data_IF_103200939317
#
_entry.id   IF_103200939317
#
_cell.length_a   1.000
_cell.length_b   1.000
_cell.length_c   1.000
_cell.angle_alpha   90.00
_cell.angle_beta   90.00
_cell.angle_gamma   90.00
#
_symmetry.space_group_name_H-M   'P 1'
#
loop_
_entity.id
_entity.type
_entity.pdbx_description
1 polymer ?
#
# COMPACT_ATOMS: atom_id res chain seq x y z
N UNK A 1 -1.59 -33.27 17.21
CA UNK A 1 -1.05 -34.32 17.85
C UNK A 1 0.38 -34.50 17.14
N UNK A 2 0.70 -33.78 16.03
CA UNK A 2 2.13 -33.54 15.39
C UNK A 2 2.76 -32.57 16.22
N UNK A 3 2.56 -31.49 16.65
CA UNK A 3 2.63 -30.38 16.86
C UNK A 3 2.62 -30.40 19.16
N UNK A 4 2.31 -31.36 18.99
CA UNK A 4 2.19 -31.94 20.94
C UNK A 4 3.87 -32.43 20.46
N UNK A 5 3.91 -33.85 19.96
CA UNK A 5 5.11 -34.95 19.24
C UNK A 5 6.38 -33.76 19.16
N UNK A 6 6.26 -33.01 18.45
CA UNK A 6 7.23 -31.93 17.87
C UNK A 6 7.94 -31.08 19.30
N UNK A 7 6.64 -30.80 20.05
CA UNK A 7 7.35 -30.10 21.82
C UNK A 7 8.05 -30.87 22.70
N UNK A 8 7.01 -31.75 23.04
CA UNK A 8 7.07 -32.80 24.00
C UNK A 8 7.47 -33.60 24.00
N UNK A 9 7.82 -34.34 22.96
CA UNK A 9 9.37 -35.42 22.98
C UNK A 9 10.78 -34.67 22.99
N UNK A 10 10.87 -33.74 22.23
CA UNK A 10 12.53 -33.46 22.46
C UNK A 10 12.48 -32.88 24.24
N UNK A 11 11.35 -32.23 24.62
CA UNK A 11 11.20 -31.50 25.63
C UNK A 11 11.70 -32.93 26.73
N UNK A 12 11.33 -33.84 26.41
CA UNK A 12 11.14 -35.06 27.59
C UNK A 12 12.82 -35.80 27.23
N UNK A 13 13.06 -35.79 26.15
CA UNK A 13 14.61 -36.35 26.10
C UNK A 13 15.25 -35.58 26.76
N UNK A 14 15.25 -34.16 26.46
CA UNK A 14 16.29 -32.95 27.24
C UNK A 14 16.08 -32.76 29.19
N UNK A 15 15.00 -33.50 29.73
CA UNK A 15 14.46 -33.50 30.48
C UNK A 15 15.23 -34.98 31.01
N UNK A 16 15.25 -36.22 30.57
CA UNK A 16 15.09 -37.35 30.51
C UNK A 16 17.02 -37.21 30.97
N UNK A 17 17.89 -36.69 29.78
CA UNK A 17 18.88 -37.19 29.80
C UNK A 17 19.30 -35.81 30.92
N UNK A 18 18.79 -34.64 30.64
CA UNK A 18 18.95 -34.08 31.88
C UNK A 18 19.28 -34.84 33.65
N UNK A 19 18.34 -35.69 33.46
CA UNK A 19 18.34 -36.53 35.08
C UNK A 19 19.65 -37.60 34.90
N UNK A 20 19.76 -37.92 33.84
CA UNK A 20 20.72 -39.47 34.19
C UNK A 20 22.38 -38.52 34.33
N UNK A 21 22.58 -37.23 33.56
CA UNK A 21 23.34 -36.67 33.67
C UNK A 21 23.37 -35.99 35.29
N UNK A 22 22.89 -35.99 36.02
CA UNK A 22 22.45 -35.24 37.11
C UNK A 22 23.01 -36.76 38.15
N UNK A 23 22.43 -37.70 37.77
CA UNK A 23 22.65 -39.04 38.74
C UNK A 23 23.96 -39.67 38.29
N UNK A 24 24.68 -39.13 37.55
CA UNK A 24 25.85 -39.80 36.87
C UNK A 24 27.22 -39.36 37.55
N UNK A 25 27.07 -37.81 37.55
CA UNK A 25 27.99 -36.82 37.39
C UNK A 25 28.06 -36.10 39.15
N UNK A 26 28.95 -36.20 39.50
CA UNK A 26 29.31 -36.25 40.73
C UNK A 26 29.40 -34.13 40.50
N UNK A 27 28.83 -33.59 41.33
CA UNK A 27 28.85 -32.08 41.56
C UNK A 27 27.82 -31.56 40.04
N UNK A 28 27.35 -32.22 39.51
CA UNK A 28 26.20 -32.07 38.20
C UNK A 28 25.85 -30.37 38.33
N UNK A 29 25.05 -30.42 39.26
CA UNK A 29 24.48 -29.32 39.45
C UNK A 29 24.90 -27.87 39.66
N UNK A 30 26.55 -27.84 40.49
CA UNK A 30 27.53 -26.70 40.20
C UNK A 30 27.64 -26.64 38.70
N UNK A 31 27.85 -27.78 37.45
CA UNK A 31 28.95 -27.80 36.36
C UNK A 31 27.35 -27.19 35.80
N UNK A 32 26.15 -27.78 35.82
CA UNK A 32 25.22 -27.46 35.40
C UNK A 32 24.87 -25.36 35.47
N UNK A 33 24.96 -25.19 36.57
CA UNK A 33 24.82 -24.03 36.79
C UNK A 33 25.72 -22.86 36.26
N UNK A 34 26.74 -23.62 36.78
CA UNK A 34 27.81 -22.58 35.75
C UNK A 34 27.68 -22.90 34.12
N UNK A 35 27.47 -23.57 33.67
CA UNK A 35 26.76 -23.73 32.35
C UNK A 35 26.00 -22.41 32.13
N UNK A 36 24.43 -22.56 32.69
CA UNK A 36 23.74 -21.92 32.67
C UNK A 36 23.65 -20.44 32.57
N UNK A 37 24.79 -19.92 33.31
CA UNK A 37 25.25 -18.66 33.99
C UNK A 37 26.15 -18.28 32.99
N UNK A 38 27.14 -18.71 32.68
CA UNK A 38 28.14 -18.59 31.52
C UNK A 38 26.91 -18.74 29.84
N UNK A 39 26.25 -19.53 29.75
CA UNK A 39 25.20 -19.32 28.68
C UNK A 39 24.68 -17.87 29.03
N UNK A 40 23.91 -17.66 29.94
CA UNK A 40 23.43 -16.37 29.89
C UNK A 40 24.05 -15.20 29.90
N UNK A 41 25.41 -15.16 30.30
CA UNK A 41 26.51 -13.98 30.24
C UNK A 41 26.42 -13.65 28.93
N UNK A 42 27.42 -15.15 28.21
CA UNK A 42 27.41 -15.24 27.13
C UNK A 42 26.39 -14.48 25.38
N UNK A 43 24.84 -14.67 25.95
CA UNK A 43 23.95 -14.59 25.38
C UNK A 43 23.72 -13.00 25.67
N UNK A 44 23.59 -12.74 26.79
CA UNK A 44 23.49 -11.22 27.11
C UNK A 44 24.80 -10.62 26.10
N UNK A 45 25.59 -10.68 26.38
CA UNK A 45 26.93 -10.29 25.85
C UNK A 45 26.91 -10.18 24.20
N UNK A 46 26.34 -10.78 23.82
CA UNK A 46 26.29 -11.35 22.55
C UNK A 46 24.58 -10.19 21.62
N UNK A 47 23.64 -10.41 22.90
CA UNK A 47 22.92 -9.21 22.57
C UNK A 47 22.81 -7.81 22.74
N UNK A 48 23.60 -8.04 23.58
CA UNK A 48 24.37 -6.56 23.68
C UNK A 48 25.25 -6.04 22.30
N UNK A 49 26.13 -6.68 22.47
CA UNK A 49 27.00 -6.67 20.60
C UNK A 49 25.92 -6.54 19.55
N UNK A 50 24.94 -7.25 19.31
CA UNK A 50 24.37 -7.13 18.24
C UNK A 50 23.25 -6.04 18.24
N UNK A 51 23.28 -5.40 19.59
CA UNK A 51 22.69 -4.00 19.81
C UNK A 51 22.87 -2.69 19.53
N UNK A 52 24.38 -2.77 19.74
CA UNK A 52 25.34 -2.14 19.03
C UNK A 52 25.78 -1.80 17.85
N UNK A 53 25.17 -3.02 16.86
CA UNK A 53 25.60 -2.91 15.24
C UNK A 53 24.42 -3.53 14.78
N UNK A 54 23.38 -2.92 14.79
CA UNK A 54 21.81 -3.25 14.47
C UNK A 54 21.82 -2.60 13.39
N UNK A 55 22.25 -1.67 12.86
CA UNK A 55 22.39 -0.78 11.57
C UNK A 55 23.41 -1.07 10.52
N UNK A 56 24.07 -2.14 10.87
CA UNK A 56 25.54 -2.88 10.31
C UNK A 56 24.48 -4.02 9.45
N UNK A 57 23.75 -4.89 10.20
CA UNK A 57 23.20 -6.13 10.03
C UNK A 57 24.26 -7.32 10.09
N UNK A 58 23.71 -8.65 10.46
CA UNK A 58 24.91 -9.57 10.67
C UNK A 58 25.29 -9.87 9.50
N UNK A 59 26.65 -10.33 8.93
CA UNK A 59 27.56 -10.69 7.93
C UNK A 59 26.93 -9.38 6.51
N UNK A 60 26.29 -8.66 7.01
CA UNK A 60 26.02 -7.53 5.67
C UNK A 60 25.05 -7.85 5.17
N UNK A 61 24.66 -8.61 5.26
CA UNK A 61 22.97 -9.11 4.85
C UNK A 61 21.51 -8.27 4.68
N UNK A 62 21.93 -7.44 5.87
CA UNK A 62 21.17 -5.95 6.06
C UNK A 62 21.67 -5.08 5.08
N UNK A 63 21.01 -5.23 4.30
CA UNK A 63 21.54 -3.62 3.46
C UNK A 63 20.63 -2.11 4.05
N UNK A 64 20.70 -2.49 5.72
CA UNK A 64 20.51 -0.75 5.56
C UNK A 64 21.15 0.72 5.36
N UNK A 65 20.00 1.51 4.95
CA UNK A 65 20.34 2.60 4.39
C UNK A 65 19.79 3.49 5.09
N UNK A 66 21.11 4.02 6.22
CA UNK A 66 20.94 5.07 7.20
C UNK A 66 20.08 6.42 6.58
N UNK A 67 20.39 6.67 4.95
CA UNK A 67 19.86 7.94 4.75
C UNK A 67 18.32 7.60 4.53
N UNK A 68 17.61 6.70 4.45
CA UNK A 68 16.13 6.54 3.72
C UNK A 68 15.50 6.04 4.87
N UNK A 69 15.58 6.00 6.38
CA UNK A 69 15.05 5.74 7.26
C UNK A 69 15.85 5.68 8.40
N UNK A 70 15.62 5.74 9.92
CA UNK A 70 15.81 5.83 10.86
C UNK A 70 14.91 5.05 12.28
N UNK A 71 15.77 4.28 12.67
CA UNK A 71 15.45 3.35 13.60
C UNK A 71 15.33 4.62 15.43
N UNK A 72 14.18 3.83 16.13
CA UNK A 72 13.35 4.94 17.39
C UNK A 72 13.81 4.09 18.12
N UNK A 73 14.15 4.37 19.17
CA UNK A 73 14.54 3.49 20.76
C UNK A 73 15.31 2.46 20.71
N UNK A 74 15.34 1.65 21.66
CA UNK A 74 16.66 0.53 21.57
C UNK A 74 15.78 -1.04 20.82
N UNK A 75 16.34 -0.87 19.92
CA UNK A 75 15.61 -2.29 19.21
C UNK A 75 16.73 -3.20 19.07
N UNK A 76 15.97 -4.53 19.23
CA UNK A 76 17.02 -5.79 19.46
C UNK A 76 16.76 -6.66 18.05
N UNK A 77 17.94 -6.67 17.10
CA UNK A 77 18.17 -7.64 16.05
C UNK A 77 17.48 -8.87 16.89
N UNK A 78 15.65 -9.64 16.91
CA UNK A 78 15.74 -10.72 17.12
C UNK A 78 15.74 -11.83 15.80
N UNK A 79 15.84 -11.42 14.60
CA UNK A 79 16.20 -11.92 13.31
C UNK A 79 17.06 -13.06 13.27
N UNK A 80 17.74 -12.89 14.04
CA UNK A 80 19.11 -14.12 13.63
C UNK A 80 19.59 -14.92 15.54
N UNK A 81 18.26 -14.37 16.35
CA UNK A 81 18.74 -15.79 17.31
C UNK A 81 18.20 -17.45 17.37
N UNK A 82 17.43 -16.63 16.16
CA UNK A 82 17.09 -18.82 15.78
C UNK A 82 17.80 -19.32 14.50
N UNK A 83 17.77 -20.54 14.46
CA UNK A 83 18.55 -20.90 12.80
C UNK A 83 18.26 -20.59 11.65
N UNK A 84 18.79 -20.32 10.76
CA UNK A 84 19.07 -19.58 9.63
C UNK A 84 16.98 -20.54 8.72
N UNK A 85 16.34 -19.46 8.09
CA UNK A 85 14.95 -20.08 8.14
C UNK A 85 13.71 -19.77 9.00
N UNK A 86 14.42 -19.61 10.12
CA UNK A 86 13.45 -18.81 11.05
C UNK A 86 13.29 -17.91 11.26
N UNK A 87 12.23 -16.71 10.28
CA UNK A 87 12.38 -15.59 10.65
C UNK A 87 11.43 -15.22 11.86
N UNK A 88 11.99 -14.12 12.80
CA UNK A 88 12.04 -13.67 14.23
C UNK A 88 11.66 -12.31 13.47
N UNK A 89 10.71 -11.69 13.92
CA UNK A 89 10.03 -10.40 13.49
C UNK A 89 10.28 -9.47 15.15
N UNK A 90 11.31 -8.45 15.54
CA UNK A 90 11.26 -7.27 16.33
C UNK A 90 12.47 -5.59 15.57
N UNK A 91 11.32 -5.74 14.74
CA UNK A 91 12.06 -4.41 14.07
C UNK A 91 11.22 -3.35 14.70
N UNK A 92 12.52 -3.00 15.67
CA UNK A 92 11.35 -1.68 16.41
C UNK A 92 10.53 -0.66 15.85
N UNK A 93 10.75 0.77 15.91
CA UNK A 93 10.06 1.55 15.82
C UNK A 93 11.17 2.26 14.08
N UNK A 94 10.37 2.77 13.12
CA UNK A 94 11.15 3.39 12.32
C UNK A 94 10.10 4.40 11.73
N UNK A 95 11.36 5.89 11.63
CA UNK A 95 10.48 7.20 10.82
C UNK A 95 11.47 7.11 9.59
N UNK A 96 10.32 7.34 8.48
CA UNK A 96 11.38 8.10 7.49
C UNK A 96 12.29 9.49 7.71
N UNK A 97 13.16 9.58 7.72
CA UNK A 97 14.21 10.57 7.20
C UNK A 97 13.49 11.42 6.54
N UNK A 98 13.43 12.92 7.01
CA UNK A 98 13.08 14.21 6.56
C UNK A 98 13.98 14.81 5.33
N UNK A 99 13.50 15.25 3.95
CA UNK A 99 14.21 15.49 3.16
C UNK A 99 15.01 17.24 3.98
N UNK A 100 15.87 17.29 3.48
CA UNK A 100 17.25 18.09 4.33
C UNK A 100 16.31 19.47 3.55
N UNK A 101 16.13 19.51 2.38
CA UNK A 101 15.53 20.64 1.83
C UNK A 101 13.92 20.54 2.03
N UNK A 102 13.50 21.98 2.29
CA UNK A 102 11.92 22.32 2.02
C UNK A 102 11.85 22.81 0.59
N UNK A 103 11.28 21.48 0.23
CA UNK A 103 10.50 21.73 -1.24
C UNK A 103 9.37 22.59 -1.37
N UNK A 104 8.94 23.25 -1.37
CA UNK A 104 7.27 23.83 -1.91
C UNK A 104 6.93 23.81 -3.50
N UNK A 105 6.43 22.73 -3.79
CA UNK A 105 6.10 22.62 -5.19
C UNK A 105 4.29 22.03 -5.37
N UNK A 106 4.17 23.03 -6.09
CA UNK A 106 2.15 22.89 -6.63
C UNK A 106 2.25 22.85 -7.88
N UNK A 107 1.11 22.09 -8.22
CA UNK A 107 0.69 22.06 -9.72
C UNK A 107 -0.60 22.72 -9.32
N UNK A 108 -1.08 23.81 -9.93
CA UNK A 108 -2.43 24.76 -9.53
C UNK A 108 -3.30 24.41 -10.87
N UNK A 109 -4.77 24.71 -11.34
CA UNK A 109 -5.43 24.33 -11.45
C UNK A 109 -5.34 24.03 -12.90
N UNK A 110 -4.66 25.18 -13.81
CA UNK A 110 -4.01 24.93 -15.01
C UNK A 110 -3.57 24.18 -15.80
N UNK A 111 -2.39 23.60 -14.83
CA UNK A 111 -1.47 22.88 -14.49
C UNK A 111 -0.13 23.22 -15.07
N UNK A 112 -0.03 24.38 -14.67
CA UNK A 112 1.39 25.06 -14.47
C UNK A 112 1.92 24.37 -13.06
N UNK A 113 2.88 24.35 -12.97
CA UNK A 113 3.66 23.52 -11.64
C UNK A 113 4.72 24.42 -11.16
N UNK A 114 4.33 25.08 -10.30
CA UNK A 114 5.24 25.85 -9.28
C UNK A 114 6.21 25.67 -8.17
N UNK A 115 7.37 25.57 -8.80
CA UNK A 115 8.52 25.24 -7.85
C UNK A 115 8.96 26.07 -7.03
N UNK A 116 9.37 26.14 -5.54
CA UNK A 116 10.02 26.49 -4.89
C UNK A 116 10.93 26.10 -3.49
N UNK A 117 12.35 26.15 -4.43
CA UNK A 117 13.18 25.46 -3.41
C UNK A 117 14.54 26.89 -3.05
N UNK A 118 15.34 26.54 -2.34
CA UNK A 118 16.08 27.55 -1.94
C UNK A 118 17.66 27.70 -2.59
N UNK A 119 17.53 27.00 -3.91
CA UNK A 119 18.60 26.82 -4.60
C UNK A 119 18.53 27.71 -6.20
N UNK A 120 19.41 27.51 -6.89
CA UNK A 120 19.33 28.03 -8.33
C UNK A 120 18.51 27.32 -9.48
N UNK A 121 17.51 27.84 -10.06
CA UNK A 121 17.10 26.84 -11.19
C UNK A 121 17.72 26.23 -12.14
N UNK A 122 19.02 26.27 -12.05
CA UNK A 122 19.98 25.23 -12.58
C UNK A 122 20.42 23.80 -11.99
N UNK A 123 19.76 24.08 -10.78
CA UNK A 123 19.69 22.87 -9.73
C UNK A 123 17.90 22.06 -9.56
N UNK A 124 17.22 22.61 -10.30
CA UNK A 124 15.86 22.19 -10.00
C UNK A 124 15.38 20.93 -11.50
N UNK A 125 15.24 20.18 -11.27
CA UNK A 125 15.18 18.76 -12.53
C UNK A 125 13.88 18.64 -11.88
N UNK A 126 12.49 17.83 -12.93
CA UNK A 126 11.13 17.88 -12.98
C UNK A 126 11.35 16.18 -13.75
N UNK A 127 10.95 14.94 -12.94
CA UNK A 127 10.70 13.97 -13.86
C UNK A 127 9.38 13.79 -13.14
N UNK A 128 8.88 13.94 -14.94
CA UNK A 128 7.16 13.48 -15.32
C UNK A 128 6.91 12.04 -15.65
N UNK A 129 6.31 11.93 -14.81
CA UNK A 129 5.76 10.34 -14.66
C UNK A 129 4.78 10.19 -15.59
N UNK A 130 4.97 8.76 -16.08
CA UNK A 130 4.04 8.19 -17.20
C UNK A 130 2.57 8.38 -16.82
N UNK A 131 1.48 8.31 -17.64
CA UNK A 131 0.38 7.78 -17.10
C UNK A 131 0.04 6.36 -17.45
N UNK A 132 -0.37 5.56 -16.64
CA UNK A 132 0.16 3.39 -16.72
C UNK A 132 -1.45 3.32 -16.86
N UNK A 133 -2.65 4.16 -16.84
CA UNK A 133 -3.83 3.29 -17.01
C UNK A 133 -4.28 3.17 -18.30
N UNK A 134 -3.73 3.45 -19.42
CA UNK A 134 -3.58 2.72 -20.94
C UNK A 134 -2.71 1.96 -21.30
N UNK A 135 -1.84 1.51 -20.54
CA UNK A 135 -1.08 0.50 -20.39
C UNK A 135 -1.58 -0.91 -20.96
N UNK A 136 -1.18 -1.74 -21.82
CA UNK A 136 -1.78 -3.14 -22.15
C UNK A 136 -1.45 -4.04 -20.82
N UNK A 137 -1.94 -5.21 -20.12
CA UNK A 137 -1.39 -6.00 -19.12
C UNK A 137 -0.09 -6.92 -19.40
N UNK A 138 0.23 -6.87 -20.62
CA UNK A 138 1.64 -7.25 -20.35
C UNK A 138 2.93 -6.09 -19.97
N UNK A 139 2.44 -5.23 -20.20
CA UNK A 139 3.82 -3.98 -19.27
C UNK A 139 3.60 -3.68 -17.68
N UNK A 140 2.23 -4.26 -17.49
CA UNK A 140 1.83 -3.85 -15.89
C UNK A 140 2.06 -5.19 -15.13
N UNK A 141 3.22 -6.37 -15.76
CA UNK A 141 3.62 -7.16 -14.82
C UNK A 141 4.22 -6.81 -13.87
N UNK A 142 4.23 -6.59 -12.39
CA UNK A 142 4.92 -5.98 -11.31
C UNK A 142 6.00 -6.77 -10.91
N UNK A 143 6.29 -8.00 -10.74
CA UNK A 143 7.62 -8.79 -10.91
C UNK A 143 8.78 -8.38 -12.32
N UNK A 144 8.52 -8.38 -13.41
CA UNK A 144 9.27 -7.85 -14.08
C UNK A 144 9.42 -6.49 -14.50
N UNK A 145 8.30 -5.53 -14.99
CA UNK A 145 8.50 -4.64 -15.82
C UNK A 145 7.90 -3.14 -15.82
N UNK A 146 6.79 -3.74 -14.93
CA UNK A 146 6.00 -2.48 -14.51
C UNK A 146 7.09 -1.01 -14.10
N UNK A 147 7.58 -1.03 -12.99
CA UNK A 147 8.46 -0.30 -12.30
C UNK A 147 9.71 -0.16 -13.23
N UNK A 148 10.24 -0.90 -14.38
CA UNK A 148 11.42 -0.74 -15.06
C UNK A 148 10.98 0.42 -16.23
N UNK A 149 9.91 0.30 -16.34
CA UNK A 149 8.91 0.73 -17.92
C UNK A 149 8.78 1.72 -17.28
N UNK A 150 8.14 2.19 -16.07
CA UNK A 150 7.72 3.42 -15.20
C UNK A 150 9.12 4.30 -15.25
N UNK A 151 9.97 3.83 -14.85
CA UNK A 151 11.67 4.95 -14.82
C UNK A 151 11.65 5.09 -16.29
N UNK A 152 11.63 3.96 -17.23
CA UNK A 152 11.68 4.25 -18.81
C UNK A 152 11.56 5.15 -19.42
N UNK A 153 10.27 5.11 -18.62
CA UNK A 153 9.53 6.25 -20.09
C UNK A 153 9.04 7.89 -19.18
N UNK A 154 9.46 7.91 -18.13
CA UNK A 154 9.74 9.11 -16.79
C UNK A 154 10.38 9.97 -18.00
N UNK A 155 9.76 11.17 -18.16
CA UNK A 155 10.68 12.12 -19.11
C UNK A 155 11.23 13.04 -17.78
N UNK A 156 12.34 13.42 -18.19
CA UNK A 156 13.04 14.38 -17.01
C UNK A 156 13.52 15.10 -17.57
N UNK A 157 12.99 16.60 -16.94
CA UNK A 157 12.79 17.94 -17.83
C UNK A 157 13.17 19.18 -16.87
N UNK A 158 14.62 19.94 -17.45
CA UNK A 158 15.00 21.03 -16.23
C UNK A 158 13.60 21.79 -16.01
N UNK A 159 13.53 22.89 -14.98
CA UNK A 159 13.06 23.48 -14.94
C UNK A 159 13.58 24.67 -14.64
N UNK A 160 12.66 25.94 -14.70
CA UNK A 160 12.98 27.60 -15.39
C UNK A 160 12.11 28.33 -14.58
N UNK A 161 12.47 29.18 -13.49
CA UNK A 161 11.47 29.64 -13.07
C UNK A 161 10.87 31.44 -14.08
N UNK A 162 11.65 31.17 -15.23
CA UNK A 162 11.20 32.27 -15.88
C UNK A 162 10.28 32.02 -17.38
N UNK A 163 9.95 30.67 -17.62
CA UNK A 163 8.80 29.97 -18.18
C UNK A 163 7.94 29.00 -17.43
N UNK A 164 6.77 29.71 -17.87
CA UNK A 164 5.42 28.51 -17.53
C UNK A 164 5.87 26.92 -17.63
N UNK A 165 6.21 26.19 -16.56
CA UNK A 165 6.03 24.69 -16.84
C UNK A 165 5.01 24.10 -17.11
N UNK A 166 4.16 24.22 -17.62
CA UNK A 166 2.56 23.47 -17.92
C UNK A 166 2.70 21.72 -18.67
N UNK A 167 1.77 21.22 -17.32
CA UNK A 167 2.03 20.00 -17.44
C UNK A 167 1.25 19.18 -18.63
N UNK A 168 0.83 18.11 -19.39
CA UNK A 168 0.01 17.97 -20.42
C UNK A 168 -1.53 17.18 -19.28
N UNK A 169 -2.87 17.43 -19.69
CA UNK A 169 -3.72 17.32 -19.31
C UNK A 169 -4.11 15.57 -18.65
N UNK A 170 -2.90 14.92 -19.11
CA UNK A 170 -2.65 13.38 -18.71
C UNK A 170 -1.90 12.85 -17.57
N UNK A 171 -1.14 14.07 -17.38
CA UNK A 171 0.34 13.62 -16.19
C UNK A 171 -0.33 13.70 -14.70
N UNK A 172 -0.64 13.00 -13.81
CA UNK A 172 -1.28 12.82 -12.88
C UNK A 172 -0.38 13.45 -11.71
N UNK A 173 0.81 12.76 -11.94
CA UNK A 173 2.11 13.44 -11.17
C UNK A 173 3.47 13.54 -11.56
N UNK A 174 4.16 14.42 -11.11
CA UNK A 174 6.01 14.53 -11.25
C UNK A 174 6.80 14.28 -9.56
N UNK A 175 7.84 14.12 -10.20
CA UNK A 175 8.62 13.89 -8.74
C UNK A 175 9.63 15.28 -9.03
N UNK A 176 9.71 16.23 -8.48
CA UNK A 176 10.21 17.92 -7.91
C UNK A 176 11.75 17.18 -7.53
N UNK A 177 12.76 17.59 -7.98
CA UNK A 177 14.19 17.04 -7.21
C UNK A 177 14.58 18.34 -7.50
N UNK A 178 15.36 19.06 -6.31
CA UNK A 178 16.63 20.14 -6.12
C UNK A 178 17.48 19.45 -5.42
N UNK A 179 18.52 19.49 -6.14
CA UNK A 179 19.64 19.16 -5.30
C UNK A 179 19.88 17.69 -5.16
N UNK A 180 20.00 17.42 -3.97
CA UNK A 180 19.64 15.79 -3.26
C UNK A 180 18.41 15.24 -2.32
N UNK A 181 17.46 16.20 -2.58
CA UNK A 181 16.02 16.58 -2.14
C UNK A 181 15.04 16.36 -2.98
N UNK A 182 13.97 15.04 -3.01
CA UNK A 182 13.07 15.12 -3.91
C UNK A 182 11.37 15.39 -3.38
N UNK A 183 10.85 15.45 -4.05
CA UNK A 183 8.81 15.40 -3.54
C UNK A 183 8.36 15.51 -4.67
N UNK A 184 6.90 14.42 -4.26
CA UNK A 184 6.15 13.87 -5.62
C UNK A 184 5.27 15.02 -5.17
N UNK A 185 4.64 15.63 -6.48
CA UNK A 185 3.88 16.58 -6.68
C UNK A 185 2.20 15.64 -7.72
N UNK A 186 1.55 15.56 -6.90
CA UNK A 186 0.34 14.84 -7.53
C UNK A 186 -1.00 15.91 -7.79
N UNK A 187 -1.27 16.04 -8.92
CA UNK A 187 -3.26 16.32 -9.34
C UNK A 187 -3.77 15.41 -9.20
N UNK A 188 -5.38 15.58 -9.79
CA UNK A 188 -6.47 15.08 -10.19
C UNK A 188 -6.10 15.63 -11.70
N UNK A 189 -6.21 14.70 -12.76
CA UNK A 189 -5.99 14.95 -14.17
C UNK A 189 -6.23 13.93 -14.94
N UNK A 190 -7.38 14.14 -15.80
CA UNK A 190 -8.14 15.69 -16.07
C UNK A 190 -8.82 15.83 -15.42
N UNK A 191 -9.35 17.35 -15.46
CA UNK A 191 -10.57 17.89 -14.30
C UNK A 191 -11.84 16.85 -14.72
N UNK A 192 -12.05 16.62 -13.62
CA UNK A 192 -13.65 16.32 -13.66
C UNK A 192 -14.85 16.34 -14.74
N UNK A 193 -14.38 17.77 -14.32
CA UNK A 193 -15.80 18.52 -14.73
C UNK A 193 -15.38 18.19 -17.12
N UNK A 194 -14.18 17.81 -17.02
CA UNK A 194 -13.57 17.56 -18.67
C UNK A 194 -13.94 16.08 -18.77
N UNK A 195 -14.40 14.99 -17.97
CA UNK A 195 -14.14 14.02 -18.01
C UNK A 195 -15.73 13.23 -19.12
N UNK A 196 -15.41 12.67 -19.86
CA UNK A 196 -16.57 12.29 -20.73
C UNK A 196 -17.54 11.68 -20.12
N UNK A 197 -18.86 11.49 -20.26
CA UNK A 197 -20.05 10.41 -20.01
C UNK A 197 -19.07 9.44 -20.58
N UNK A 198 -18.43 8.21 -19.62
CA UNK A 198 -18.46 6.44 -20.64
C UNK A 198 -19.10 5.96 -20.98
N UNK A 199 -19.46 5.43 -21.95
CA UNK A 199 -20.27 4.72 -22.54
C UNK A 199 -19.12 2.98 -22.68
N UNK A 200 -19.93 2.14 -22.14
CA UNK A 200 -19.14 1.03 -22.17
C UNK A 200 -19.24 0.07 -23.87
N UNK A 201 -18.12 -0.55 -24.03
CA UNK A 201 -18.42 -0.89 -25.94
C UNK A 201 -19.13 -1.99 -25.51
N UNK A 202 -19.96 -2.45 -26.51
CA UNK A 202 -21.48 -3.71 -26.30
C UNK A 202 -20.84 -4.71 -25.69
N UNK A 203 -19.40 -4.86 -26.23
CA UNK A 203 -19.02 -6.37 -25.61
C UNK A 203 -18.55 -7.07 -24.48
N UNK A 204 -18.67 -5.66 -23.86
CA UNK A 204 -17.83 -5.35 -22.59
C UNK A 204 -19.18 -5.10 -21.68
N UNK A 205 -20.15 -4.73 -21.70
CA UNK A 205 -21.03 -3.86 -21.14
C UNK A 205 -21.52 -4.73 -19.90
N UNK A 206 -21.06 -4.25 -18.71
CA UNK A 206 -21.38 -5.27 -17.83
C UNK A 206 -22.60 -4.80 -16.99
N UNK A 207 -23.43 -4.08 -18.11
CA UNK A 207 -24.81 -3.96 -17.78
C UNK A 207 -25.59 -5.08 -18.62
N UNK A 208 -25.24 -5.51 -19.50
CA UNK A 208 -25.94 -6.39 -20.51
C UNK A 208 -26.37 -7.56 -19.24
N UNK A 209 -25.00 -8.22 -19.21
CA UNK A 209 -24.91 -9.21 -18.75
C UNK A 209 -25.72 -9.12 -17.47
N UNK A 210 -26.60 -9.94 -17.03
CA UNK A 210 -27.97 -9.91 -16.12
C UNK A 210 -27.18 -10.27 -14.63
N UNK A 211 -26.90 -8.81 -14.29
CA UNK A 211 -26.85 -8.69 -12.86
C UNK A 211 -28.39 -7.99 -12.12
N UNK A 212 -29.90 -8.27 -13.55
CA UNK A 212 -31.13 -7.72 -13.47
C UNK A 212 -31.65 -8.85 -12.67
N UNK A 213 -31.64 -9.42 -12.16
CA UNK A 213 -32.25 -10.08 -10.52
C UNK A 213 -32.19 -9.28 -9.61
N UNK A 214 -30.64 -9.43 -9.10
CA UNK A 214 -30.41 -8.96 -7.65
C UNK A 214 -30.69 -7.30 -7.67
N UNK A 215 -30.28 -6.33 -8.65
CA UNK A 215 -30.51 -5.05 -8.57
C UNK A 215 -32.15 -4.80 -9.38
N UNK A 216 -32.52 -5.18 -10.34
CA UNK A 216 -33.94 -5.25 -10.91
C UNK A 216 -35.29 -5.99 -10.03
N UNK A 217 -34.56 -6.63 -8.64
CA UNK A 217 -35.98 -7.36 -8.03
C UNK A 217 -36.49 -6.18 -6.52
N UNK A 218 -35.46 -4.96 -6.79
CA UNK A 218 -36.19 -3.90 -5.97
C UNK A 218 -36.54 -2.91 -6.59
N UNK A 219 -36.93 -2.70 -7.93
CA UNK A 219 -37.88 -1.51 -8.23
C UNK A 219 -38.95 -1.13 -7.78
N UNK A 220 -39.01 -1.11 -6.39
CA UNK A 220 -39.44 -0.10 -5.55
C UNK A 220 -39.02 1.35 -6.44
N UNK A 221 -40.33 2.10 -6.68
CA UNK A 221 -39.55 3.47 -7.75
C UNK A 221 -39.32 4.37 -6.48
N UNK A 222 -39.68 4.21 -5.14
CA UNK A 222 -38.72 4.79 -4.24
C UNK A 222 -37.45 4.62 -3.77
N UNK A 223 -36.49 4.15 -4.93
CA UNK A 223 -34.75 3.84 -4.96
C UNK A 223 -34.46 4.01 -6.63
N UNK A 224 -35.58 4.32 -7.47
CA UNK A 224 -34.69 5.15 -8.67
C UNK A 224 -35.23 6.33 -8.31
N UNK A 225 -35.16 7.20 -7.61
CA UNK A 225 -35.30 8.07 -7.26
C UNK A 225 -34.18 8.71 -6.52
N UNK A 226 -33.37 7.44 -5.64
CA UNK A 226 -32.50 7.64 -4.43
C UNK A 226 -30.95 7.55 -5.48
N UNK A 227 -30.09 8.92 -5.03
CA UNK A 227 -28.72 9.41 -6.15
C UNK A 227 -27.72 7.88 -5.21
N UNK A 228 -27.74 7.35 -5.83
CA UNK A 228 -26.59 6.53 -5.45
C UNK A 228 -25.22 6.93 -4.39
N UNK A 229 -25.10 5.99 -3.87
CA UNK A 229 -23.78 6.57 -2.79
C UNK A 229 -22.57 6.29 -3.14
N UNK A 230 -21.95 7.53 -2.94
CA UNK A 230 -20.73 7.02 -3.14
C UNK A 230 -19.68 6.19 -2.34
N UNK A 231 -18.76 5.38 -3.17
CA UNK A 231 -17.97 4.28 -2.69
C UNK A 231 -16.62 4.54 -2.64
N UNK A 232 -15.70 4.14 -1.60
CA UNK A 232 -14.49 4.33 -1.13
C UNK A 232 -14.14 2.52 -0.63
N UNK A 233 -13.28 1.86 -1.16
CA UNK A 233 -12.81 0.61 -0.91
C UNK A 233 -11.35 0.74 -0.53
N UNK A 234 -11.18 0.89 0.87
CA UNK A 234 -9.52 0.56 1.38
C UNK A 234 -9.07 -1.00 1.23
N UNK A 235 -8.29 -1.31 0.94
CA UNK A 235 -7.82 -2.30 1.21
C UNK A 235 -6.28 -2.27 1.61
N UNK A 236 -6.18 -2.93 3.20
CA UNK A 236 -4.77 -3.21 3.64
C UNK A 236 -4.80 -4.33 3.80
N UNK A 237 -3.62 -4.55 2.80
CA UNK A 237 -2.89 -6.14 2.20
C UNK A 237 -2.14 -6.86 3.45
N UNK A 238 -2.47 -8.19 3.77
CA UNK A 238 -1.84 -9.06 4.81
C UNK A 238 -2.20 -8.04 6.13
N UNK A 239 -3.23 -7.63 6.65
CA UNK A 239 -3.73 -7.10 7.58
C UNK A 239 -4.70 -8.34 8.33
N UNK A 240 -4.59 -8.65 9.98
CA UNK A 240 -5.85 -9.40 10.30
C UNK A 240 -6.35 -8.61 10.90
N UNK A 241 -7.63 -9.32 11.43
CA UNK A 241 -8.99 -7.97 11.95
C UNK A 241 -7.99 -8.09 13.52
N UNK A 242 -7.25 -8.79 13.95
CA UNK A 242 -6.06 -8.68 15.68
C UNK A 242 -5.18 -7.76 15.34
N UNK A 243 -4.37 -7.82 14.10
CA UNK A 243 -3.45 -6.47 13.47
C UNK A 243 -3.98 -5.55 13.37
N UNK A 244 -5.38 -5.37 12.84
CA UNK A 244 -5.83 -3.92 12.64
C UNK A 244 -6.14 -3.23 14.22
N UNK A 245 -6.83 -4.41 14.99
CA UNK A 245 -7.34 -3.51 16.50
C UNK A 245 -6.09 -3.03 17.15
N UNK A 246 -5.39 -4.06 17.40
CA UNK A 246 -4.08 -4.00 18.18
C UNK A 246 -2.87 -2.65 17.61
N UNK A 247 -2.77 -2.95 16.34
CA UNK A 247 -1.58 -2.31 15.73
C UNK A 247 -1.88 -0.35 14.80
N UNK A 248 -3.79 -0.20 14.71
CA UNK A 248 -4.09 0.87 14.18
C UNK A 248 -4.97 1.62 15.39
N UNK A 249 -4.97 1.83 16.69
CA UNK A 249 -5.95 2.44 17.42
C UNK A 249 -6.28 3.55 17.88
N UNK A 250 -5.81 4.43 16.64
CA UNK A 250 -6.20 5.81 16.64
C UNK A 250 -7.40 5.80 15.92
N UNK A 251 -7.14 4.46 14.41
CA UNK A 251 -8.18 4.30 13.09
C UNK A 251 -9.59 3.82 14.03
N UNK A 252 -9.10 2.75 14.55
CA UNK A 252 -10.19 2.11 15.50
C UNK A 252 -11.13 3.45 16.22
N UNK A 253 -10.38 3.96 17.17
CA UNK A 253 -11.06 5.28 18.01
C UNK A 253 -11.87 5.68 16.68
N UNK A 254 -11.23 6.62 15.66
CA UNK A 254 -11.82 7.22 14.44
C UNK A 254 -13.33 6.14 13.76
N UNK A 255 -13.28 5.46 14.05
CA UNK A 255 -14.19 4.23 13.25
C UNK A 255 -15.78 4.20 14.07
N UNK A 256 -15.08 4.13 15.90
CA UNK A 256 -16.02 4.25 16.51
C UNK A 256 -16.69 5.40 16.57
N UNK A 257 -15.99 6.43 16.69
CA UNK A 257 -16.67 7.86 16.63
C UNK A 257 -17.57 8.09 15.64
N UNK A 258 -17.28 7.46 14.36
CA UNK A 258 -18.22 7.75 13.57
C UNK A 258 -19.40 7.18 13.71
N UNK A 259 -19.85 5.84 14.70
CA UNK A 259 -20.59 5.64 15.05
C UNK A 259 -22.14 5.95 15.41
N UNK A 260 -20.92 6.78 16.41
CA UNK A 260 -21.92 7.56 17.77
C UNK A 260 -22.43 8.83 16.94
N UNK A 261 -22.79 9.34 15.54
CA UNK A 261 -23.34 10.22 14.48
C UNK A 261 -25.10 9.35 14.38
N UNK A 262 -26.03 10.41 14.36
CA UNK A 262 -27.19 9.95 14.18
C UNK A 262 -27.17 9.16 12.52
N UNK A 263 -26.21 9.69 11.60
CA UNK A 263 -26.23 9.29 10.19
C UNK A 263 -25.49 8.15 9.75
N UNK A 264 -24.40 7.82 10.48
CA UNK A 264 -23.23 7.06 10.31
C UNK A 264 -23.98 5.42 10.56
N UNK A 265 -23.75 4.56 9.81
CA UNK A 265 -23.98 2.90 10.37
C UNK A 265 -22.67 2.42 10.11
N UNK A 266 -21.71 2.12 11.11
CA UNK A 266 -20.29 1.26 11.31
C UNK A 266 -21.07 -0.41 11.67
N UNK A 267 -20.80 -1.06 10.79
CA UNK A 267 -20.90 -2.69 10.55
C UNK A 267 -19.26 -3.19 10.64
N UNK A 268 -19.48 -4.30 11.59
CA UNK A 268 -17.78 -4.88 11.76
C UNK A 268 -18.63 -6.13 11.09
N UNK A 269 -18.17 -6.92 10.32
CA UNK A 269 -18.70 -8.30 9.74
C UNK A 269 -17.36 -9.14 10.45
N UNK A 270 -18.12 -9.55 11.67
CA UNK A 270 -17.20 -10.82 12.89
C UNK A 270 -16.90 -12.13 12.02
N UNK A 271 -17.81 -12.51 10.89
CA UNK A 271 -17.73 -13.73 10.79
C UNK A 271 -17.55 -13.32 9.24
N UNK A 272 -17.14 -12.42 8.54
CA UNK A 272 -16.07 -12.12 7.53
C UNK A 272 -14.55 -12.65 7.42
N UNK A 273 -14.68 -13.55 6.52
CA UNK A 273 -13.47 -14.04 6.78
C UNK A 273 -12.85 -14.32 5.56
N UNK A 274 -11.37 -14.10 5.50
CA UNK A 274 -10.41 -14.46 3.89
C UNK A 274 -10.69 -15.85 3.32
N UNK A 275 -10.54 -15.75 1.84
CA UNK A 275 -11.27 -17.03 1.52
C UNK A 275 -9.83 -17.74 1.94
N UNK A 276 -8.43 -17.31 1.91
CA UNK A 276 -7.11 -17.91 1.80
C UNK A 276 -6.17 -17.01 2.90
N UNK A 277 -5.10 -17.69 3.03
CA UNK A 277 -3.72 -16.83 3.27
C UNK A 277 -3.23 -16.47 2.11
N UNK A 278 -3.07 -16.34 0.87
CA UNK A 278 -2.52 -15.78 -0.21
C UNK A 278 -3.62 -14.58 -0.72
N UNK A 279 -2.65 -13.52 -0.78
CA UNK A 279 -3.95 -12.31 -1.37
C UNK A 279 -4.17 -12.47 -2.39
N UNK A 280 -3.94 -13.18 -3.64
CA UNK A 280 -4.50 -13.46 -5.09
C UNK A 280 -5.68 -14.04 -4.98
N UNK A 281 -5.84 -15.31 -3.94
CA UNK A 281 -6.96 -15.41 -4.31
C UNK A 281 -8.24 -14.52 -3.52
N UNK A 282 -7.86 -13.83 -2.33
CA UNK A 282 -8.68 -13.30 -1.53
C UNK A 282 -8.90 -12.06 -2.64
N UNK A 283 -8.57 -11.17 -3.32
CA UNK A 283 -8.25 -10.01 -3.89
C UNK A 283 -9.30 -10.42 -5.43
N UNK A 284 -8.83 -11.69 -6.04
CA UNK A 284 -9.59 -12.71 -7.11
C UNK A 284 -11.18 -12.62 -6.68
N UNK A 285 -11.45 -13.16 -5.25
CA UNK A 285 -12.82 -13.47 -4.35
C UNK A 285 -13.59 -11.55 -4.77
N UNK A 286 -12.64 -10.86 -4.39
CA UNK A 286 -13.26 -9.54 -3.64
C UNK A 286 -13.33 -8.62 -4.72
N UNK A 287 -12.91 -8.60 -5.72
CA UNK A 287 -12.78 -7.83 -7.24
C UNK A 287 -13.46 -8.53 -8.38
N UNK A 288 -13.79 -9.85 -8.36
CA UNK A 288 -14.38 -10.66 -9.32
C UNK A 288 -15.72 -11.34 -8.93
N UNK A 289 -15.83 -11.48 -7.63
CA UNK A 289 -17.11 -12.46 -6.60
C UNK A 289 -16.75 -13.62 -6.53
N UNK A 290 -15.65 -14.64 -7.67
CA UNK A 290 -14.85 -15.50 -7.69
C UNK A 290 -13.43 -15.86 -7.65
N UNK A 291 -12.90 -16.76 -6.86
CA UNK A 291 -11.73 -17.07 -6.97
C UNK A 291 -10.99 -17.41 -8.39
N UNK A 292 -11.92 -18.12 -9.40
CA UNK A 292 -11.70 -19.17 -10.46
C UNK A 292 -12.77 -18.50 -11.46
N UNK A 293 -12.70 -17.80 -12.09
CA UNK A 293 -13.60 -17.43 -12.93
C UNK A 293 -13.93 -17.86 -14.32
N UNK A 294 -14.94 -17.91 -14.25
CA UNK A 294 -15.53 -19.20 -15.46
C UNK A 294 -15.17 -18.65 -16.58
N UNK A 295 -15.62 -17.33 -17.12
CA UNK A 295 -15.58 -16.47 -18.21
C UNK A 295 -14.20 -15.93 -17.89
N UNK A 296 -13.51 -15.82 -19.45
CA UNK A 296 -11.98 -15.18 -20.12
C UNK A 296 -12.90 -13.75 -20.07
N UNK A 297 -12.09 -13.10 -19.51
CA UNK A 297 -12.26 -11.26 -19.92
C UNK A 297 -12.77 -10.71 -18.59
N UNK A 298 -13.07 -11.63 -17.85
CA UNK A 298 -14.10 -11.44 -16.56
C UNK A 298 -13.69 -9.60 -16.00
N UNK A 299 -14.29 -8.88 -15.96
CA UNK A 299 -13.60 -7.29 -15.79
C UNK A 299 -13.80 -7.42 -13.70
N UNK A 300 -12.68 -6.49 -13.18
CA UNK A 300 -13.31 -6.26 -11.97
C UNK A 300 -14.57 -5.32 -11.15
N UNK A 301 -14.46 -5.51 -10.24
CA UNK A 301 -15.99 -4.43 -9.81
C UNK A 301 -15.94 -3.04 -10.28
N UNK A 302 -15.10 -2.46 -10.23
CA UNK A 302 -15.09 -0.73 -10.70
C UNK A 302 -15.53 -0.67 -12.10
N UNK A 303 -15.12 -1.48 -13.21
CA UNK A 303 -15.35 -1.64 -14.18
C UNK A 303 -17.73 -1.43 -14.15
N UNK A 304 -17.93 -2.28 -13.46
CA UNK A 304 -19.35 -2.17 -13.45
C UNK A 304 -20.06 -1.11 -12.30
N UNK A 305 -19.28 -0.24 -11.70
CA UNK A 305 -19.45 1.16 -11.78
C UNK A 305 -19.41 2.21 -12.35
N UNK A 306 -18.31 1.89 -13.29
CA UNK A 306 -17.99 2.99 -14.05
C UNK A 306 -19.17 2.54 -15.34
N UNK A 307 -19.77 1.88 -16.00
CA UNK A 307 -20.61 1.33 -17.13
C UNK A 307 -22.08 2.11 -16.40
N UNK A 308 -22.22 2.19 -14.87
CA UNK A 308 -23.35 2.62 -14.25
C UNK A 308 -23.00 4.41 -14.15
N UNK A 309 -21.78 5.08 -14.52
CA UNK A 309 -21.92 6.51 -14.38
C UNK A 309 -21.03 6.89 -13.65
N UNK A 310 -20.30 5.64 -12.67
CA UNK A 310 -19.70 6.20 -11.77
C UNK A 310 -18.27 6.87 -12.43
N UNK A 311 -17.68 7.86 -11.89
CA UNK A 311 -16.47 7.80 -11.63
C UNK A 311 -15.26 7.27 -10.68
N UNK A 312 -14.33 6.85 -11.42
CA UNK A 312 -13.97 5.64 -11.00
C UNK A 312 -12.30 5.82 -10.73
N UNK A 313 -11.83 5.39 -9.61
CA UNK A 313 -10.11 5.52 -9.58
C UNK A 313 -9.93 4.65 -8.94
N UNK A 314 -8.23 4.48 -9.38
CA UNK A 314 -7.29 3.36 -8.45
C UNK A 314 -6.07 3.90 -7.97
N UNK A 315 -6.02 3.95 -6.78
CA UNK A 315 -4.56 4.37 -6.05
C UNK A 315 -4.14 2.73 -5.35
N UNK A 316 -2.93 2.66 -6.10
CA UNK A 316 -2.08 1.50 -5.73
C UNK A 316 -0.67 2.08 -4.62
N UNK A 317 -0.29 1.88 -4.25
CA UNK A 317 0.66 1.99 -3.16
C UNK A 317 1.84 1.02 -2.65
N UNK A 318 1.65 -0.08 -4.12
CA UNK A 318 2.79 -1.15 -4.07
C UNK A 318 3.58 -1.13 -5.43
N UNK A 319 3.44 -0.32 -6.47
CA UNK A 319 3.73 0.10 -7.89
C UNK A 319 3.34 -1.79 -8.42
N UNK A 320 1.93 -1.84 -8.35
CA UNK A 320 1.56 -3.01 -8.69
C UNK A 320 0.32 -2.88 -9.46
N UNK A 321 -0.04 -3.95 -10.40
CA UNK A 321 -1.79 -3.62 -11.02
C UNK A 321 -2.21 -5.20 -10.91
N UNK A 322 -2.68 -4.98 -9.71
CA UNK A 322 -3.42 -6.83 -9.08
C UNK A 322 -4.45 -6.73 -10.44
N UNK A 323 -4.92 -5.92 -11.18
CA UNK A 323 -5.74 -6.82 -12.52
C UNK A 323 -4.74 -7.14 -13.24
N UNK A 324 -3.57 -7.41 -13.22
CA UNK A 324 -2.54 -8.30 -13.75
C UNK A 324 -2.37 -9.24 -12.75
N UNK A 325 -1.92 -8.95 -11.93
CA UNK A 325 -1.83 -9.89 -10.80
C UNK A 325 -2.49 -10.97 -10.38
N UNK A 326 -3.51 -10.85 -10.22
CA UNK A 326 -4.39 -11.84 -10.22
C UNK A 326 -5.53 -12.57 -11.11
N UNK A 327 -5.75 -11.29 -12.70
CA UNK A 327 -6.72 -11.47 -13.39
C UNK A 327 -5.97 -11.71 -14.75
N UNK A 328 -5.10 -11.48 -14.69
CA UNK A 328 -4.28 -11.42 -16.34
C UNK A 328 -4.10 -12.71 -16.78
N UNK A 329 -4.11 -13.91 -16.07
CA UNK A 329 -4.30 -15.05 -16.94
C UNK A 329 -5.27 -15.48 -17.81
N UNK A 330 -6.40 -15.06 -17.18
CA UNK A 330 -8.16 -14.74 -17.77
C UNK A 330 -8.38 -13.78 -18.99
N UNK A 331 -7.71 -13.04 -19.13
CA UNK A 331 -7.36 -12.47 -20.06
C UNK A 331 -6.93 -12.58 -21.66
N UNK A 332 -7.94 -12.84 -22.68
CA UNK A 332 -7.59 -13.51 -24.04
C UNK A 332 -5.98 -12.93 -24.77
N UNK A 333 -6.07 -11.70 -24.39
CA UNK A 333 -5.18 -10.61 -25.35
C UNK A 333 -4.60 -9.63 -24.12
N UNK A 334 -3.31 -10.31 -23.90
CA UNK A 334 -2.37 -9.22 -22.93
C UNK A 334 -2.05 -7.40 -23.28
N UNK A 335 -2.72 -7.13 -24.61
CA UNK A 335 -2.51 -6.49 -25.41
C UNK A 335 -3.95 -5.60 -24.92
N UNK A 336 -5.16 -5.91 -24.08
CA UNK A 336 -5.89 -5.09 -23.63
C UNK A 336 -5.45 -4.25 -22.37
N UNK A 337 -5.94 -2.83 -22.39
CA UNK A 337 -5.83 -2.25 -21.42
C UNK A 337 -6.81 -1.66 -20.11
N UNK A 338 -7.14 -2.75 -19.18
CA UNK A 338 -8.33 -3.07 -18.38
C UNK A 338 -8.47 -2.11 -17.89
N UNK A 339 -7.39 -1.30 -17.65
CA UNK A 339 -7.30 0.30 -16.78
C UNK A 339 -8.06 1.21 -17.43
N UNK A 340 -7.65 1.62 -18.53
CA UNK A 340 -8.55 1.97 -19.78
C UNK A 340 -10.25 2.06 -19.76
N UNK A 341 -10.33 0.88 -19.75
CA UNK A 341 -11.73 0.50 -20.25
C UNK A 341 -12.56 0.90 -18.87
N UNK A 342 -11.70 0.77 -17.60
CA UNK A 342 -12.52 0.51 -15.51
C UNK A 342 -12.04 1.40 -15.31
N UNK A 343 -11.21 2.53 -15.60
CA UNK A 343 -10.91 3.49 -14.23
C UNK A 343 -11.11 5.02 -15.66
N UNK A 344 -11.11 5.66 -14.56
CA UNK A 344 -11.31 7.06 -15.03
C UNK A 344 -9.62 8.13 -14.75
N UNK A 345 -8.95 7.24 -13.39
CA UNK A 345 -8.07 8.15 -12.85
C UNK A 345 -7.03 6.86 -12.37
N UNK A 346 -6.16 6.67 -12.52
CA UNK A 346 -4.91 5.58 -11.98
C UNK A 346 -3.82 6.68 -11.41
N UNK A 347 -3.33 6.13 -9.62
CA UNK A 347 -2.05 6.51 -9.18
C UNK A 347 -1.44 5.62 -9.23
N UNK A 348 -0.44 5.03 -9.94
CA UNK A 348 0.57 3.53 -9.37
C UNK A 348 2.07 4.04 -10.00
N UNK A 349 2.27 4.76 -11.02
CA UNK A 349 3.82 5.25 -11.30
C UNK A 349 4.76 5.92 -10.16
N UNK A 350 4.23 6.79 -8.93
CA UNK A 350 5.10 7.05 -8.35
C UNK A 350 5.59 6.33 -7.50
N UNK A 351 4.91 5.42 -7.25
CA UNK A 351 5.05 4.46 -5.97
C UNK A 351 6.50 2.86 -6.96
N UNK A 352 6.20 3.49 -8.33
CA UNK A 352 7.73 3.07 -8.97
C UNK A 352 9.14 3.35 -8.68
N UNK A 353 9.32 4.71 -8.10
CA UNK A 353 10.82 5.15 -7.90
C UNK A 353 11.71 4.35 -7.19
N UNK A 354 13.06 4.26 -7.07
CA UNK A 354 13.66 3.52 -6.98
C UNK A 354 14.05 3.57 -5.52
N UNK A 355 13.84 5.20 -5.41
CA UNK A 355 14.05 4.92 -3.74
C UNK A 355 13.01 4.13 -2.96
N UNK A 356 12.00 3.38 -3.59
CA UNK A 356 10.72 2.83 -2.56
C UNK A 356 10.89 1.36 -3.65
N UNK A 357 11.35 1.44 -4.71
CA UNK A 357 10.97 0.48 -5.51
C UNK A 357 12.49 -0.16 -6.25
N UNK A 358 13.40 -0.20 -6.15
CA UNK A 358 14.47 -0.43 -6.31
C UNK A 358 14.64 -1.34 -7.98
N UNK A 359 14.92 -0.72 -8.69
CA UNK A 359 15.70 -1.04 -10.24
C UNK A 359 16.36 -2.16 -10.46
N UNK A 360 17.60 -2.42 -9.13
CA UNK A 360 18.36 -2.90 -9.67
C UNK A 360 18.05 -4.29 -7.80
N UNK A 361 18.47 -5.31 -8.40
CA UNK A 361 18.17 -6.27 -7.38
C UNK A 361 16.86 -6.67 -6.99
N UNK A 362 16.55 -6.86 -5.03
CA UNK A 362 14.88 -7.59 -5.53
C UNK A 362 14.14 -6.42 -4.56
N UNK A 363 13.38 -6.15 -5.66
CA UNK A 363 12.25 -5.16 -5.13
C UNK A 363 11.36 -5.12 -4.50
N UNK A 364 10.81 -6.76 -3.84
CA UNK A 364 10.14 -7.61 -3.25
C UNK A 364 11.71 -8.07 -1.72
N UNK A 365 12.39 -7.35 -1.58
CA UNK A 365 13.15 -8.32 -0.04
C UNK A 365 12.64 -7.57 0.84
N UNK A 366 12.69 -8.32 1.40
CA UNK A 366 12.63 -7.82 2.99
C UNK A 366 13.34 -6.06 3.41
N UNK A 367 14.12 -5.80 3.04
CA UNK A 367 14.78 -4.37 2.99
C UNK A 367 14.19 -3.38 2.45
N UNK A 368 13.73 -3.17 1.65
CA UNK A 368 13.03 -2.37 0.52
C UNK A 368 12.19 -2.92 -0.52
N UNK A 369 11.31 -2.17 -0.58
CA UNK A 369 9.58 -2.08 -1.84
C UNK A 369 8.86 -2.97 -0.67
N UNK A 370 7.80 -3.13 -1.31
CA UNK A 370 6.42 -2.87 -1.05
C UNK A 370 6.01 -4.34 0.22
N UNK A 371 7.07 -5.10 -0.12
CA UNK A 371 7.24 -6.31 1.37
C UNK A 371 8.60 -6.30 2.29
N UNK A 372 8.89 -4.83 2.31
CA UNK A 372 10.02 -4.22 3.36
C UNK A 372 9.29 -4.81 4.99
N UNK A 373 10.24 -4.92 5.73
CA UNK A 373 10.54 -4.86 7.27
C UNK A 373 10.81 -3.46 7.73
N UNK A 374 11.20 -2.87 6.90
CA UNK A 374 11.55 -1.61 7.86
C UNK A 374 9.93 -0.68 6.68
N UNK A 375 10.28 0.62 7.67
CA UNK A 375 9.73 1.76 7.18
C UNK A 375 9.93 2.20 5.60
N UNK A 376 8.49 2.03 5.10
CA UNK A 376 8.48 2.38 3.92
C UNK A 376 8.56 3.87 3.37
N UNK A 377 9.45 4.09 2.88
CA UNK A 377 9.54 6.07 2.76
C UNK A 377 9.94 6.12 1.02
N UNK A 378 9.67 7.16 0.61
CA UNK A 378 9.30 7.51 -0.90
C UNK A 378 9.50 9.04 -0.57
N UNK A 379 10.82 9.76 -0.72
CA UNK A 379 10.59 10.87 -0.64
C UNK A 379 10.96 11.50 0.65
N UNK A 380 11.37 10.92 1.67
CA UNK A 380 11.15 11.58 3.04
C UNK A 380 9.82 11.49 3.87
N UNK A 381 8.75 10.86 3.01
CA UNK A 381 7.76 10.76 3.81
C UNK A 381 7.24 9.45 3.67
N UNK A 382 6.22 8.88 4.18
CA UNK A 382 6.17 7.12 4.30
C UNK A 382 5.11 7.26 3.19
N UNK A 383 4.92 6.27 2.38
CA UNK A 383 4.35 5.73 1.22
C UNK A 383 2.91 6.28 1.01
N UNK A 384 2.38 5.92 2.25
CA UNK A 384 0.68 6.22 2.33
C UNK A 384 0.33 7.21 2.46
N UNK A 385 1.18 7.95 2.93
CA UNK A 385 0.83 10.08 2.91
C UNK A 385 0.70 10.26 1.60
N UNK A 386 1.12 9.80 0.69
CA UNK A 386 1.28 10.10 -1.01
C UNK A 386 -0.15 9.59 -1.70
N UNK A 387 -0.07 8.94 -0.88
CA UNK A 387 -1.63 7.65 -1.52
C UNK A 387 -3.15 8.71 -0.88
N UNK A 388 -2.50 9.02 0.21
CA UNK A 388 -3.87 9.76 0.98
C UNK A 388 -3.59 11.04 0.51
N UNK A 389 -2.68 12.25 -0.21
CA UNK A 389 -2.28 12.90 -0.21
C UNK A 389 -3.55 13.20 -1.94
N UNK A 390 -3.24 12.48 -2.57
CA UNK A 390 -4.11 11.73 -3.88
C UNK A 390 -5.45 12.03 -3.26
N UNK A 391 -6.10 10.59 -2.57
CA UNK A 391 -7.11 11.00 -2.25
C UNK A 391 -8.03 11.77 -2.12
N UNK A 392 -7.28 12.67 -1.31
CA UNK A 392 -8.15 13.84 -0.83
C UNK A 392 -8.13 15.35 -1.77
N UNK A 393 -7.30 15.27 -2.53
CA UNK A 393 -7.19 15.98 -3.99
C UNK A 393 -8.62 15.08 -4.85
N UNK A 394 -8.70 14.06 -4.89
CA UNK A 394 -9.31 13.16 -5.64
C UNK A 394 -10.83 13.60 -5.21
N UNK A 395 -10.82 13.49 -3.81
CA UNK A 395 -12.59 13.74 -3.23
C UNK A 395 -12.63 15.03 -2.89
N UNK A 396 -11.99 16.02 -2.93
CA UNK A 396 -12.33 17.44 -3.21
C UNK A 396 -12.87 17.76 -4.16
N UNK A 397 -12.00 17.72 -5.78
CA UNK A 397 -12.77 17.72 -6.73
C UNK A 397 -13.89 17.23 -7.02
N UNK A 398 -14.00 15.81 -6.94
CA UNK A 398 -15.23 15.19 -6.66
C UNK A 398 -16.27 15.94 -5.71
N UNK A 399 -15.93 16.43 -4.62
CA UNK A 399 -17.62 17.28 -4.18
C UNK A 399 -17.83 18.14 -4.44
N UNK A 400 -19.07 17.98 -4.68
CA UNK A 400 -20.44 19.21 -5.50
C UNK A 400 -19.87 20.76 -4.71
N UNK A 401 -19.82 21.49 -5.10
CA UNK A 401 -19.14 23.00 -4.68
C UNK A 401 -20.95 23.41 -4.46
N UNK A 402 -20.93 23.80 -3.60
CA UNK A 402 -22.48 24.64 -2.75
C UNK A 402 -23.32 25.67 -3.84
N UNK A 403 -22.11 25.90 -4.95
CA UNK A 403 -22.85 27.07 -5.65
C UNK A 403 -22.59 26.41 -7.56
N UNK A 404 -22.41 25.70 -7.47
CA UNK A 404 -22.46 25.10 -9.20
C UNK A 404 -23.28 23.94 -9.42
N UNK A 405 -24.11 23.99 -9.98
CA UNK A 405 -25.38 23.38 -10.39
C UNK A 405 -24.86 22.41 -11.79
N UNK A 406 -23.61 22.48 -11.61
CA UNK A 406 -23.22 21.41 -13.21
C UNK A 406 -23.49 20.14 -12.77
N UNK A 407 -24.13 19.42 -13.78
CA UNK A 407 -24.85 18.00 -13.40
C UNK A 407 -23.30 17.14 -13.11
N UNK A 408 -22.58 17.27 -13.83
CA UNK A 408 -21.15 16.50 -13.75
C UNK A 408 -19.96 16.85 -12.83
N UNK A 409 -20.28 17.33 -12.13
CA UNK A 409 -19.90 17.22 -10.45
C UNK A 409 -20.63 16.54 -9.20
N UNK A 410 -21.81 16.08 -10.20
CA UNK A 410 -22.85 15.51 -9.46
C UNK A 410 -23.00 13.82 -9.17
N UNK A 411 -21.94 13.72 -9.84
CA UNK A 411 -21.47 11.80 -10.81
C UNK A 411 -21.25 11.36 -9.05
N UNK A 412 -21.45 10.42 -8.87
CA UNK A 412 -21.38 9.11 -7.85
C UNK A 412 -19.82 8.37 -8.26
N UNK A 413 -18.92 7.95 -7.40
CA UNK A 413 -17.85 7.64 -7.28
C UNK A 413 -17.74 6.46 -6.83
N UNK A 414 -16.37 5.64 -7.33
CA UNK A 414 -15.81 4.35 -6.39
C UNK A 414 -14.49 4.62 -6.35
N UNK A 415 -13.72 4.96 -5.59
CA UNK A 415 -12.21 5.04 -5.41
C UNK A 415 -12.15 3.52 -4.52
N UNK A 416 -10.88 3.01 -5.54
CA UNK A 416 -10.07 2.11 -4.75
C UNK A 416 -8.50 2.54 -4.00
N UNK A 417 -8.47 1.81 -3.39
CA UNK A 417 -6.95 2.08 -2.36
C UNK A 417 -6.55 1.13 -1.84
N UNK A 418 -5.10 0.52 -1.98
CA UNK A 418 -4.43 -0.34 -1.19
C UNK A 418 -2.75 0.14 -0.88
N UNK A 419 -3.10 -0.28 -0.11
CA UNK A 419 -2.27 -0.13 1.54
C UNK A 419 -1.32 -1.11 1.60
N UNK A 420 0.47 -1.42 1.80
CA UNK A 420 0.62 -2.58 1.65
C UNK A 420 1.34 -2.82 3.15
N UNK A 421 1.01 -2.40 3.91
CA UNK A 421 1.75 -1.74 5.32
C UNK A 421 1.63 -3.23 6.05
N UNK A 422 1.05 -4.24 6.22
CA UNK A 422 0.70 -5.13 6.32
C UNK A 422 2.02 -6.22 6.56
N UNK A 423 2.33 -6.31 5.41
CA UNK A 423 3.08 -7.60 4.50
C UNK A 423 4.24 -7.81 5.72
N UNK A 424 4.32 -6.92 6.78
CA UNK A 424 5.49 -7.34 8.08
C UNK A 424 4.92 -7.85 9.22
N UNK A 425 5.40 -9.00 9.41
CA UNK A 425 5.37 -9.64 10.89
C UNK A 425 5.33 -9.24 12.05
N UNK A 426 5.94 -7.89 12.54
CA UNK A 426 5.46 -7.45 13.71
C UNK A 426 4.59 -6.45 13.79
N UNK A 427 4.26 -5.96 12.89
CA UNK A 427 2.82 -5.19 12.63
C UNK A 427 3.55 -3.63 13.19
N UNK A 428 5.15 -3.45 12.97
CA UNK A 428 5.27 -2.04 13.85
C UNK A 428 5.58 -0.93 12.28
N UNK A 429 5.37 -2.08 10.71
CA UNK A 429 5.26 -1.34 9.99
C UNK A 429 3.86 0.12 9.32
N UNK A 430 2.86 -1.12 9.46
CA UNK A 430 1.43 -1.14 9.66
C UNK A 430 1.05 0.37 10.60
N UNK A 431 1.96 -0.05 11.60
CA UNK A 431 1.44 1.26 12.39
C UNK A 431 1.76 2.23 11.81
N UNK A 432 2.57 2.41 11.44
CA UNK A 432 3.29 4.08 10.78
C UNK A 432 1.82 4.62 10.04
N UNK A 433 0.63 3.80 9.80
CA UNK A 433 -0.42 3.71 8.58
C UNK A 433 -1.48 4.45 9.79
N UNK A 434 -1.81 4.14 10.96
CA UNK A 434 -2.62 4.92 11.99
C UNK A 434 -2.77 6.59 11.70
N UNK A 435 -1.94 7.03 12.18
CA UNK A 435 -2.50 8.39 12.21
C UNK A 435 -2.81 8.92 11.07
N UNK A 436 -2.61 8.73 9.72
CA UNK A 436 -2.74 8.86 8.66
C UNK A 436 -4.47 8.45 7.87
N UNK A 437 -4.12 7.00 8.43
CA UNK A 437 -5.69 6.59 8.07
C UNK A 437 -6.91 7.17 8.97
N UNK A 438 -6.72 7.13 10.37
CA UNK A 438 -6.80 8.45 11.32
C UNK A 438 -7.86 9.35 11.29
N UNK A 439 -7.10 9.77 10.41
CA UNK A 439 -7.33 11.18 10.11
C UNK A 439 -8.50 11.54 8.76
N UNK A 440 -7.91 10.13 7.69
CA UNK A 440 -8.74 10.12 6.77
C UNK A 440 -9.81 10.15 7.40
N UNK A 441 -10.41 8.91 7.69
CA UNK A 441 -11.54 8.58 8.57
C UNK A 441 -12.18 9.57 9.01
N UNK A 442 -11.48 10.43 9.85
CA UNK A 442 -11.98 11.66 10.62
C UNK A 442 -12.60 12.84 9.56
N UNK A 443 -11.64 13.23 8.67
CA UNK A 443 -12.61 14.24 7.24
C UNK A 443 -13.47 13.35 6.60
N UNK A 444 -13.71 11.92 6.42
CA UNK A 444 -14.79 11.43 6.09
C UNK A 444 -16.13 12.08 6.93
N UNK A 445 -16.02 12.21 7.86
CA UNK A 445 -17.21 12.74 8.86
C UNK A 445 -17.84 13.99 9.16
N UNK A 446 -16.86 14.96 8.08
CA UNK A 446 -16.91 16.62 8.11
C UNK A 446 -17.29 16.40 6.62
N UNK A 447 -17.70 15.59 5.38
CA UNK A 447 -17.94 15.76 4.63
C UNK A 447 -19.57 15.08 4.03
#
# INVERSE_FOLDING_TARGET
>A
MLVFLAIFVPLNIVLAALYILQSKIKHFTAYFTIAVVVGAIATALSLFHYRTIFDQGIHGALEYNADECRWAGRNIPFIDLLPNGAQNFWAGLMYCKREQQDIHAVIDQNGELHVKCGISDSGIVVDVLPETREWPLRDKDYWTKLNKLVIKRTIRLPYNHTSPFTLNDTTQAVVVRCGTSSTIVSRVSPSISKLPLYTPPPESDTRIHNVGKIFNGSSSSEYANQKPPNVIYLMLDAVSRRHFHRKLPQSVRALRTLQYLKYNHLTELYRYHSVGFSTDNNTKAAYLGEIFPKQRNTLPIWAHFRDRGFVTARIESGCDDWTKGCNGDNYEHQDFAVSNRTLDYELIAPFCQPEFYPDVGNAFGNFKGPYSIIARCLFGRYVHDWAFDYLYKLRRELRPHKNEATSVKNRPYMITATFFEGHEGTGEVIRTLDSALAAFLEDMRDS
#
